data_IF_699985720116
#
_entry.id   IF_699985720116
#
_cell.length_a   1.000
_cell.length_b   1.000
_cell.length_c   1.000
_cell.angle_alpha   90.00
_cell.angle_beta   90.00
_cell.angle_gamma   90.00
#
_symmetry.space_group_name_H-M   'P 1'
#
loop_
_entity.id
_entity.type
_entity.pdbx_description
1 polymer ?
#
# COMPACT_ATOMS: atom_id res chain seq x y z
N UNK A 1 -15.04 30.84 -33.97
CA UNK A 1 -13.65 30.09 -34.46
C UNK A 1 -12.94 29.85 -33.15
N UNK A 2 -12.67 28.71 -31.90
CA UNK A 2 -11.78 28.63 -31.78
C UNK A 2 -11.05 27.24 -31.80
N UNK A 3 -9.99 27.75 -32.54
CA UNK A 3 -9.29 26.36 -32.31
C UNK A 3 -7.97 26.28 -30.99
N UNK A 4 -8.65 25.32 -30.22
CA UNK A 4 -7.50 24.62 -29.33
C UNK A 4 -6.65 23.68 -29.81
N UNK A 5 -5.51 23.53 -29.75
CA UNK A 5 -4.80 22.31 -30.20
C UNK A 5 -4.89 21.51 -30.12
N UNK A 6 -4.66 20.24 -31.19
CA UNK A 6 -5.04 19.11 -30.56
C UNK A 6 -3.86 18.28 -29.58
N UNK A 7 -4.47 17.81 -28.54
CA UNK A 7 -3.03 17.40 -27.85
C UNK A 7 -2.55 16.05 -28.16
N UNK A 8 -1.05 16.02 -28.58
CA UNK A 8 -0.68 15.00 -29.08
C UNK A 8 -1.00 13.68 -28.14
N UNK A 9 -1.52 12.91 -28.49
CA UNK A 9 -2.30 11.38 -27.72
C UNK A 9 -0.90 10.51 -27.03
N UNK A 10 0.44 11.09 -27.65
CA UNK A 10 1.79 10.40 -26.73
C UNK A 10 2.54 11.09 -25.91
N UNK A 11 1.94 12.43 -25.41
CA UNK A 11 2.48 13.12 -24.39
C UNK A 11 1.90 12.33 -23.02
N UNK A 12 3.34 11.87 -22.26
CA UNK A 12 3.05 11.32 -21.20
C UNK A 12 2.57 12.25 -20.34
N UNK A 13 0.99 12.13 -20.18
CA UNK A 13 0.39 12.73 -18.92
C UNK A 13 1.12 12.66 -17.59
N UNK A 14 1.53 13.78 -16.98
CA UNK A 14 2.30 13.83 -16.00
C UNK A 14 1.49 13.33 -14.48
N UNK A 15 1.99 12.45 -14.19
CA UNK A 15 1.59 11.49 -12.75
C UNK A 15 1.00 12.33 -12.02
N UNK A 16 -0.45 12.12 -11.40
CA UNK A 16 -0.89 12.96 -10.32
C UNK A 16 -0.16 13.44 -9.67
N UNK A 17 -0.07 14.65 -9.59
CA UNK A 17 1.11 15.27 -8.60
C UNK A 17 1.40 14.48 -7.13
N UNK A 18 2.02 13.74 -7.56
CA UNK A 18 2.72 13.04 -6.32
C UNK A 18 3.17 14.52 -5.38
N UNK A 19 2.91 15.04 -4.35
CA UNK A 19 3.69 15.95 -3.94
C UNK A 19 4.66 15.64 -3.73
N UNK A 20 6.18 16.97 -4.05
CA UNK A 20 7.05 16.91 -4.29
C UNK A 20 7.60 16.10 -3.07
N UNK A 21 8.32 14.93 -3.14
CA UNK A 21 8.78 14.30 -1.99
C UNK A 21 9.61 15.85 -0.87
N UNK A 22 9.82 16.50 0.35
CA UNK A 22 10.39 17.34 0.56
C UNK A 22 11.75 16.27 1.59
N UNK A 23 12.98 17.05 1.13
CA UNK A 23 14.05 16.16 2.17
C UNK A 23 13.61 16.32 3.66
N UNK A 24 14.20 15.06 4.84
CA UNK A 24 13.94 14.90 5.63
C UNK A 24 13.58 16.21 6.77
N UNK A 25 14.23 17.38 6.65
CA UNK A 25 14.32 18.19 7.36
C UNK A 25 12.79 19.20 6.74
N UNK A 26 12.51 19.28 5.89
CA UNK A 26 11.14 19.88 5.50
C UNK A 26 10.09 19.31 5.90
N UNK A 27 10.27 17.81 5.68
CA UNK A 27 8.90 16.88 5.99
C UNK A 27 8.73 17.00 7.55
N UNK A 28 9.94 17.34 8.33
CA UNK A 28 9.71 17.62 10.00
C UNK A 28 9.27 19.04 10.35
N UNK A 29 9.74 19.88 9.57
CA UNK A 29 9.99 21.08 9.76
C UNK A 29 8.35 21.59 9.61
N UNK A 30 7.41 21.11 8.59
CA UNK A 30 6.19 21.32 8.43
C UNK A 30 5.23 20.74 8.95
N UNK A 31 5.60 20.31 10.46
CA UNK A 31 4.63 19.86 11.14
C UNK A 31 4.54 20.93 12.20
N UNK A 32 2.95 21.88 12.35
CA UNK A 32 3.06 22.49 13.49
C UNK A 32 2.77 22.11 14.61
N UNK A 33 2.02 21.20 14.80
CA UNK A 33 1.63 20.20 15.89
C UNK A 33 2.68 20.42 17.11
N UNK A 34 2.20 20.93 18.12
CA UNK A 34 2.97 21.24 19.43
C UNK A 34 2.92 20.17 20.37
N UNK A 35 4.01 19.47 20.78
CA UNK A 35 4.46 17.85 21.56
C UNK A 35 3.38 17.39 21.03
N UNK A 36 3.65 16.50 20.10
CA UNK A 36 2.45 15.49 19.39
C UNK A 36 3.53 13.93 20.47
N UNK A 37 2.34 13.13 20.13
CA UNK A 37 2.46 11.56 20.03
C UNK A 37 2.78 11.28 18.91
N UNK A 38 4.06 10.69 18.29
CA UNK A 38 4.57 10.06 17.26
C UNK A 38 4.69 8.75 17.14
N UNK A 39 4.40 7.70 16.35
CA UNK A 39 4.50 6.57 16.27
C UNK A 39 5.73 6.43 14.82
N UNK A 40 6.30 5.76 15.16
CA UNK A 40 7.60 5.22 14.44
C UNK A 40 7.85 4.12 13.57
N UNK A 41 7.45 3.80 12.19
CA UNK A 41 7.72 3.02 11.51
C UNK A 41 7.76 2.48 9.66
N UNK A 42 8.15 1.52 9.25
CA UNK A 42 8.04 1.86 7.97
C UNK A 42 6.87 1.53 7.65
N UNK A 43 6.02 1.22 7.97
CA UNK A 43 4.62 1.05 8.10
C UNK A 43 3.93 0.36 6.28
N UNK A 44 4.98 -0.59 5.92
CA UNK A 44 4.98 -1.35 4.90
C UNK A 44 3.61 -2.09 5.04
N UNK A 45 2.29 -2.08 4.36
CA UNK A 45 1.51 -2.83 4.21
C UNK A 45 0.31 -2.60 5.33
N UNK A 46 1.10 -1.50 6.61
CA UNK A 46 -0.02 -1.32 7.67
C UNK A 46 -0.56 -2.06 8.37
N UNK A 47 -0.09 -3.80 8.48
CA UNK A 47 -0.02 -5.01 9.32
C UNK A 47 0.06 -4.81 10.67
N UNK A 48 -1.12 -6.03 11.17
CA UNK A 48 -1.33 -5.91 12.58
C UNK A 48 -0.21 -5.81 13.72
N UNK A 49 1.20 -6.06 13.46
CA UNK A 49 2.06 -5.19 14.27
C UNK A 49 2.10 -3.11 14.41
N UNK A 50 1.94 -3.04 12.83
CA UNK A 50 1.54 -1.32 12.90
C UNK A 50 0.33 -1.37 13.67
N UNK A 51 -1.03 -2.10 13.04
CA UNK A 51 -1.94 -1.26 13.94
C UNK A 51 -2.04 -1.30 15.30
N UNK A 52 -0.97 -1.93 15.81
CA UNK A 52 -0.73 -2.71 17.62
C UNK A 52 -0.11 -0.70 18.03
N UNK A 53 0.97 -0.55 16.95
CA UNK A 53 1.72 0.79 17.45
C UNK A 53 0.47 2.11 17.09
N UNK A 54 -0.40 1.82 16.07
CA UNK A 54 -1.25 3.09 15.72
C UNK A 54 -2.27 3.38 16.99
N UNK A 55 -2.74 2.22 17.38
CA UNK A 55 -3.73 2.02 18.57
C UNK A 55 -2.91 2.24 19.78
N UNK A 56 -2.06 1.83 20.34
CA UNK A 56 -0.96 2.87 21.63
C UNK A 56 -0.90 4.30 21.48
N UNK A 57 -0.52 4.58 20.01
CA UNK A 57 -0.07 5.91 20.02
C UNK A 57 -1.62 6.79 19.90
N UNK A 58 -2.73 6.33 19.17
CA UNK A 58 -3.94 7.00 19.62
C UNK A 58 -4.70 7.08 20.84
N UNK A 59 -4.38 5.80 21.93
CA UNK A 59 -4.76 5.53 23.27
C UNK A 59 -4.00 6.75 24.19
N UNK A 60 -2.25 6.84 24.18
CA UNK A 60 -1.78 7.65 24.82
C UNK A 60 -1.91 9.21 24.37
N UNK A 61 -2.48 9.56 22.94
CA UNK A 61 -2.86 10.91 22.59
C UNK A 61 -3.92 11.50 23.07
N UNK A 62 -5.37 10.27 23.14
CA UNK A 62 -6.26 10.73 23.33
C UNK A 62 -6.48 10.97 25.42
N UNK A 63 -5.46 10.41 26.19
CA UNK A 63 -5.45 10.40 27.57
C UNK A 63 -4.52 11.65 27.72
N UNK A 64 -4.16 12.00 26.71
CA UNK A 64 -2.81 13.36 26.84
C UNK A 64 -3.54 14.69 25.92
N UNK A 65 -4.72 14.40 25.30
CA UNK A 65 -5.20 15.85 24.64
C UNK A 65 -4.31 16.13 23.85
N UNK A 66 -3.16 15.23 23.04
CA UNK A 66 -2.60 16.12 22.17
C UNK A 66 -2.62 15.21 20.54
N UNK A 67 -1.70 16.15 19.69
CA UNK A 67 -2.39 15.08 18.68
C UNK A 67 -1.34 14.11 18.17
N UNK A 68 -1.97 13.30 17.26
CA UNK A 68 -0.71 12.45 16.90
C UNK A 68 -0.57 12.38 15.43
N UNK A 69 0.88 12.04 15.21
CA UNK A 69 1.26 11.81 13.85
C UNK A 69 2.05 10.18 13.51
N UNK A 70 1.93 9.53 12.42
CA UNK A 70 2.44 8.25 11.97
C UNK A 70 3.78 9.02 10.98
N UNK A 71 4.76 8.60 11.36
CA UNK A 71 6.10 8.92 10.88
C UNK A 71 6.65 7.51 10.36
N UNK A 72 6.77 7.81 8.67
CA UNK A 72 7.00 6.78 7.65
C UNK A 72 7.87 6.94 7.04
N UNK A 73 7.97 6.07 5.99
CA UNK A 73 9.44 6.12 5.12
C UNK A 73 9.16 5.55 3.71
N UNK A 74 9.21 6.14 2.79
CA UNK A 74 8.86 5.66 1.22
C UNK A 74 10.04 6.28 0.34
N UNK A 75 10.26 5.17 -0.70
CA UNK A 75 10.09 3.57 -0.33
C UNK A 75 10.22 2.97 0.93
N UNK A 76 9.90 1.94 1.03
CA UNK A 76 10.45 1.08 2.44
C UNK A 76 11.88 1.21 2.48
N UNK A 77 13.17 0.76 3.35
CA UNK A 77 14.22 0.89 3.24
C UNK A 77 15.10 -0.23 2.41
N UNK A 78 14.49 -1.37 3.04
CA UNK A 78 14.78 -2.78 1.78
C UNK A 78 14.07 -2.76 0.64
N UNK A 79 13.62 -1.98 0.37
CA UNK A 79 13.29 -1.58 -1.27
C UNK A 79 14.06 -1.09 -1.68
N UNK A 80 14.81 -0.10 -1.58
CA UNK A 80 15.90 0.77 -1.98
C UNK A 80 17.32 -0.44 -1.35
N UNK A 81 17.27 -0.65 -0.55
CA UNK A 81 18.94 -1.03 -0.15
C UNK A 81 18.64 -2.30 -0.92
N UNK A 82 18.05 -2.92 -0.67
CA UNK A 82 18.09 -4.68 -1.42
C UNK A 82 16.82 -4.75 -2.59
N UNK A 83 16.36 -4.23 -3.29
CA UNK A 83 15.51 -4.27 -4.30
C UNK A 83 14.22 -5.19 -4.13
N UNK A 84 13.68 -5.73 -2.41
CA UNK A 84 12.57 -5.99 -2.37
C UNK A 84 11.48 -5.22 -2.77
N UNK A 85 10.23 -5.64 -3.62
CA UNK A 85 9.28 -5.04 -3.86
C UNK A 85 8.56 -4.36 -2.43
N UNK A 86 7.79 -3.46 -2.20
CA UNK A 86 6.43 -2.78 -1.17
C UNK A 86 5.80 -3.08 -1.54
N UNK A 87 5.03 -3.41 -0.35
CA UNK A 87 3.47 -3.90 -0.31
C UNK A 87 2.69 -2.46 -0.45
N UNK A 88 2.95 -1.55 0.14
CA UNK A 88 1.95 -0.56 0.05
C UNK A 88 2.65 0.46 -0.86
N UNK A 89 1.80 1.23 -1.86
CA UNK A 89 2.50 2.73 -2.37
C UNK A 89 2.52 4.04 -1.61
N UNK A 90 3.30 4.69 -1.81
CA UNK A 90 2.78 6.22 -0.77
C UNK A 90 1.09 6.62 -0.58
N UNK A 91 0.54 6.24 -1.80
CA UNK A 91 -0.88 6.81 -1.79
C UNK A 91 -1.76 5.91 -0.63
N UNK A 92 -1.56 4.45 -0.77
CA UNK A 92 -1.78 3.29 -0.28
C UNK A 92 -1.65 3.03 1.17
N UNK A 93 -0.06 3.97 1.37
CA UNK A 93 0.16 3.83 3.24
C UNK A 93 -0.24 5.39 3.67
N UNK A 94 -0.66 6.29 2.80
CA UNK A 94 -1.18 7.24 3.23
C UNK A 94 -2.74 6.73 4.10
N UNK A 95 -3.30 6.25 2.68
CA UNK A 95 -5.19 5.88 3.15
C UNK A 95 -4.90 4.94 4.48
N UNK A 96 -4.19 3.77 4.55
CA UNK A 96 -3.83 2.71 5.61
C UNK A 96 -3.82 2.84 6.90
N UNK A 97 -2.79 4.47 7.27
CA UNK A 97 -2.51 5.12 7.97
C UNK A 97 -3.48 5.75 8.58
N UNK A 98 -4.17 6.69 7.81
CA UNK A 98 -5.65 7.03 8.11
C UNK A 98 -6.74 6.27 8.63
N UNK A 99 -6.84 5.14 8.05
CA UNK A 99 -7.82 4.03 8.21
C UNK A 99 -7.73 3.47 9.46
N UNK A 100 -6.48 3.27 10.10
CA UNK A 100 -6.21 2.67 11.09
C UNK A 100 -6.03 3.02 12.03
N UNK A 101 -5.66 4.87 12.14
CA UNK A 101 -6.30 5.32 12.37
C UNK A 101 -7.38 6.02 13.47
N UNK A 102 -8.60 5.66 12.54
CA UNK A 102 -9.66 5.50 12.52
C UNK A 102 -10.64 4.30 13.00
N UNK A 103 -9.57 3.75 12.96
CA UNK A 103 -10.23 2.37 13.48
C UNK A 103 -9.43 2.18 14.80
N UNK A 104 -8.99 2.56 15.30
CA UNK A 104 -8.10 2.76 16.55
C UNK A 104 -8.89 4.30 17.46
N UNK A 105 -10.41 5.31 16.81
CA UNK A 105 -10.65 6.21 17.44
C UNK A 105 -10.82 7.26 17.15
N UNK A 106 -9.56 7.70 16.43
CA UNK A 106 -8.52 9.11 15.63
C UNK A 106 -7.98 9.11 14.35
N UNK A 107 -8.44 9.82 13.76
CA UNK A 107 -7.54 10.70 12.93
C UNK A 107 -6.53 10.93 13.10
N UNK A 108 -5.21 10.54 12.57
CA UNK A 108 -4.27 11.42 12.56
C UNK A 108 -4.01 13.07 12.07
N UNK A 109 -3.57 13.63 13.24
CA UNK A 109 -3.40 15.07 12.83
C UNK A 109 -2.34 15.25 11.40
N UNK A 110 -2.01 14.63 10.69
CA UNK A 110 -1.15 14.89 9.56
C UNK A 110 -0.62 13.01 9.37
N UNK A 111 -0.25 12.71 8.16
CA UNK A 111 0.77 11.73 8.00
C UNK A 111 2.16 12.21 7.14
N UNK A 112 3.53 11.92 8.24
CA UNK A 112 4.42 12.37 7.42
C UNK A 112 5.21 11.25 6.77
N UNK A 113 5.13 11.17 5.83
CA UNK A 113 5.85 10.61 5.01
C UNK A 113 7.47 10.64 4.19
N UNK A 114 8.16 10.43 5.06
CA UNK A 114 9.73 10.85 4.49
C UNK A 114 10.27 9.99 3.35
N UNK A 115 10.66 10.51 2.54
CA UNK A 115 11.60 10.64 1.17
C UNK A 115 12.85 9.24 2.05
N UNK A 116 12.62 8.36 1.53
CA UNK A 116 13.75 7.16 1.66
C UNK A 116 14.82 6.91 0.27
N UNK A 117 15.80 8.26 0.54
CA UNK A 117 16.53 8.18 -0.68
C UNK A 117 17.75 7.89 0.17
N UNK A 118 19.08 7.68 -1.08
CA UNK A 118 20.36 7.81 -0.56
C UNK A 118 21.31 8.50 0.17
N UNK A 119 20.72 9.81 0.29
CA UNK A 119 21.22 10.53 1.42
C UNK A 119 20.23 10.14 2.41
N UNK A 120 19.22 10.56 2.56
CA UNK A 120 18.30 9.64 4.05
C UNK A 120 19.21 8.60 4.53
N UNK A 121 19.87 7.40 3.89
CA UNK A 121 20.20 5.94 4.51
C UNK A 121 21.51 6.67 4.91
N UNK A 122 21.93 7.27 4.22
CA UNK A 122 23.65 7.84 4.99
C UNK A 122 23.22 8.66 6.00
N UNK A 123 22.13 9.25 6.66
CA UNK A 123 21.96 10.06 7.79
C UNK A 123 22.53 9.34 8.84
N UNK A 124 23.21 9.77 9.58
CA UNK A 124 23.66 9.21 11.19
C UNK A 124 22.73 9.17 12.29
N UNK A 125 22.41 8.08 13.28
CA UNK A 125 21.32 8.22 13.70
C UNK A 125 21.12 9.09 14.77
N UNK A 126 22.18 10.18 15.57
CA UNK A 126 22.22 11.29 16.19
C UNK A 126 21.20 12.35 15.12
N UNK A 127 21.81 12.84 14.14
CA UNK A 127 20.84 13.46 13.25
C UNK A 127 19.49 13.26 12.86
N UNK A 128 18.83 12.01 12.86
CA UNK A 128 17.37 11.52 13.46
C UNK A 128 17.12 11.86 14.56
N UNK A 129 17.87 11.13 15.39
CA UNK A 129 17.64 11.56 17.03
C UNK A 129 17.00 12.99 17.32
N UNK A 130 18.12 14.17 16.63
CA UNK A 130 17.83 15.65 16.69
C UNK A 130 16.83 15.99 15.68
N UNK A 131 16.45 15.23 14.94
CA UNK A 131 15.60 16.27 13.88
C UNK A 131 14.02 15.60 14.40
N UNK A 132 13.59 14.31 15.44
CA UNK A 132 12.35 14.30 16.23
C UNK A 132 12.29 15.21 17.13
N UNK A 133 13.72 15.64 18.18
CA UNK A 133 14.08 16.01 19.32
C UNK A 133 13.42 17.51 19.20
N UNK A 134 13.56 18.22 17.90
CA UNK A 134 13.23 19.54 17.60
C UNK A 134 11.49 19.34 17.78
N UNK A 135 10.67 18.73 17.23
CA UNK A 135 9.25 18.53 17.62
C UNK A 135 8.90 18.36 18.89
N UNK A 136 9.56 18.68 20.10
CA UNK A 136 9.32 18.14 21.64
C UNK A 136 8.43 17.56 21.73
N UNK A 137 7.97 16.11 20.96
CA UNK A 137 6.90 14.96 21.34
C UNK A 137 6.83 14.50 22.64
N UNK A 138 5.56 14.65 22.71
CA UNK A 138 5.24 13.89 24.29
C UNK A 138 5.69 12.68 24.45
N UNK A 139 5.22 11.93 23.70
CA UNK A 139 5.44 10.35 23.50
C UNK A 139 6.51 10.00 22.37
N UNK A 140 7.21 9.37 21.85
CA UNK A 140 7.71 8.18 21.07
C UNK A 140 6.84 7.03 20.92
N UNK A 141 6.03 6.31 20.23
CA UNK A 141 5.75 5.21 20.20
C UNK A 141 6.52 4.37 18.73
N UNK A 142 7.31 3.66 19.48
CA UNK A 142 8.11 2.32 18.25
C UNK A 142 7.71 0.98 18.56
N UNK A 143 8.00 0.02 17.67
CA UNK A 143 8.18 -1.49 17.63
C UNK A 143 9.89 -1.74 18.48
N UNK A 144 10.37 -3.03 19.29
CA UNK A 144 11.54 -3.06 19.64
C UNK A 144 12.11 -3.62 18.33
N UNK A 145 12.00 -3.86 17.67
CA UNK A 145 12.74 -3.92 16.28
C UNK A 145 12.82 -2.82 15.22
N UNK A 146 12.72 -1.75 15.72
CA UNK A 146 12.84 -0.58 14.92
C UNK A 146 14.18 -0.11 15.51
N UNK A 147 14.84 0.03 13.51
CA UNK A 147 16.73 0.32 13.31
C UNK A 147 16.36 1.45 12.74
N UNK A 148 17.44 2.45 12.53
CA UNK A 148 17.55 3.79 11.94
C UNK A 148 18.77 4.08 11.55
N UNK A 149 19.38 5.27 11.16
CA UNK A 149 20.49 5.64 10.81
C UNK A 149 21.10 4.94 10.27
N UNK A 150 22.48 5.44 9.51
CA UNK A 150 23.28 4.74 8.68
C UNK A 150 23.75 3.30 9.28
N UNK A 151 23.44 2.28 8.41
CA UNK A 151 23.86 0.85 8.49
C UNK A 151 23.00 0.61 9.77
N UNK A 152 21.52 1.06 10.24
CA UNK A 152 20.78 0.99 11.09
C UNK A 152 21.64 0.51 12.54
N UNK A 153 22.51 2.07 12.85
CA UNK A 153 23.13 2.32 14.21
C UNK A 153 22.88 2.82 15.05
N UNK A 154 21.00 3.00 14.65
CA UNK A 154 20.63 3.41 16.28
C UNK A 154 19.23 2.28 16.10
N UNK A 155 18.75 2.53 17.44
CA UNK A 155 18.13 1.58 18.10
C UNK A 155 16.79 2.18 19.21
N UNK A 156 15.76 1.55 19.21
CA UNK A 156 14.90 2.07 20.55
C UNK A 156 15.81 3.37 21.46
N UNK A 157 16.30 2.41 21.90
CA UNK A 157 16.98 3.51 22.89
C UNK A 157 17.52 4.57 22.77
N UNK A 158 17.94 5.15 21.86
CA UNK A 158 18.34 6.51 20.80
C UNK A 158 17.10 7.21 21.30
N UNK A 159 16.17 6.42 20.98
CA UNK A 159 14.96 7.56 20.99
C UNK A 159 14.56 8.02 22.00
N UNK A 160 14.75 7.66 22.86
CA UNK A 160 14.60 8.20 24.30
C UNK A 160 15.50 9.53 24.86
N UNK A 161 16.23 9.56 23.96
CA UNK A 161 17.11 11.37 23.83
C UNK A 161 15.77 12.03 23.12
N UNK A 162 14.94 11.90 22.60
CA UNK A 162 14.17 12.61 21.48
C UNK A 162 13.01 13.08 22.17
N UNK A 163 12.22 12.06 23.13
CA UNK A 163 10.80 12.69 23.95
C UNK A 163 11.20 12.62 25.12
N UNK A 164 9.72 12.57 25.62
CA UNK A 164 9.36 12.49 27.54
C UNK A 164 8.85 11.45 27.55
N UNK A 165 8.69 10.58 27.30
CA UNK A 165 8.15 9.18 26.92
C UNK A 165 8.57 8.74 25.91
N UNK A 166 9.00 7.12 26.18
CA UNK A 166 9.52 6.44 25.04
C UNK A 166 8.17 5.05 25.69
N UNK A 167 7.70 4.37 24.60
CA UNK A 167 6.91 3.54 24.67
C UNK A 167 7.16 2.28 23.21
N UNK A 168 7.85 1.19 23.87
CA UNK A 168 8.21 -0.09 22.86
C UNK A 168 7.38 -1.12 23.21
N UNK A 169 6.99 -1.23 21.57
CA UNK A 169 6.22 -2.35 21.73
C UNK A 169 7.13 -3.70 20.88
N UNK A 170 6.40 -5.10 21.89
CA UNK A 170 7.30 -5.71 21.67
C UNK A 170 6.07 -6.47 19.97
N UNK A 171 6.78 -7.68 19.48
CA UNK A 171 6.32 -8.01 18.05
C UNK A 171 5.16 -8.48 18.14
N UNK A 172 3.88 -8.42 17.43
CA UNK A 172 2.86 -8.69 17.16
C UNK A 172 3.03 -10.12 16.62
N UNK A 173 2.32 -11.26 16.80
CA UNK A 173 1.73 -12.77 16.46
C UNK A 173 0.49 -12.86 15.86
N UNK A 174 0.13 -13.40 14.43
CA UNK A 174 -0.79 -13.99 14.48
C UNK A 174 -0.87 -15.28 14.12
N UNK A 175 -1.60 -16.07 15.74
CA UNK A 175 -1.40 -17.56 15.99
C UNK A 175 0.34 -17.95 15.85
N UNK A 176 1.10 -19.01 15.70
CA UNK A 176 2.50 -18.59 15.85
C UNK A 176 3.45 -17.79 14.91
N UNK A 177 3.22 -17.34 14.07
CA UNK A 177 3.70 -16.55 13.23
C UNK A 177 3.94 -14.82 13.56
N UNK A 178 5.14 -14.86 13.78
CA UNK A 178 5.51 -13.02 13.52
C UNK A 178 5.32 -12.47 12.32
N UNK A 179 4.11 -11.51 12.89
CA UNK A 179 3.91 -10.48 11.51
C UNK A 179 4.97 -9.57 10.82
N UNK A 180 5.76 -9.83 10.02
CA UNK A 180 6.50 -8.53 9.17
C UNK A 180 5.91 -8.47 7.64
N UNK A 181 6.91 -7.16 7.25
CA UNK A 181 6.32 -7.30 5.72
C UNK A 181 7.03 -8.30 4.59
N UNK A 182 7.86 -8.85 5.45
CA UNK A 182 8.64 -10.33 4.76
C UNK A 182 7.25 -11.22 4.83
N UNK A 183 6.94 -12.21 5.66
CA UNK A 183 5.96 -12.70 5.71
C UNK A 183 4.89 -12.85 4.74
N UNK A 184 4.21 -10.98 4.70
CA UNK A 184 3.51 -10.84 4.20
C UNK A 184 3.86 -11.25 2.42
N UNK A 185 4.85 -10.34 2.26
CA UNK A 185 5.79 -10.89 0.64
C UNK A 185 5.66 -11.72 0.15
N UNK A 186 6.03 -12.91 1.25
CA UNK A 186 6.53 -14.25 1.39
C UNK A 186 5.41 -14.95 0.77
N UNK A 187 4.03 -14.92 1.49
CA UNK A 187 2.94 -15.23 1.04
C UNK A 187 1.92 -14.78 -0.23
N UNK A 188 2.18 -13.14 -0.76
CA UNK A 188 2.01 -13.11 -1.92
C UNK A 188 2.48 -13.30 -2.96
N UNK A 189 3.72 -13.63 -2.73
CA UNK A 189 4.49 -14.77 -3.64
C UNK A 189 4.41 -15.73 -3.89
N UNK A 190 3.58 -16.66 -3.08
CA UNK A 190 3.50 -17.84 -2.79
C UNK A 190 1.69 -17.93 -3.64
N UNK A 191 1.11 -16.72 -3.89
CA UNK A 191 -0.12 -16.43 -4.16
C UNK A 191 -1.20 -16.86 -3.00
N UNK A 192 -0.87 -17.24 -1.77
CA UNK A 192 -2.05 -17.48 -0.60
C UNK A 192 -1.97 -15.65 -0.18
N UNK A 193 -2.98 -15.24 -0.55
CA UNK A 193 -4.03 -14.14 -0.53
C UNK A 193 -4.97 -13.70 0.87
N UNK A 194 -5.34 -15.12 0.67
CA UNK A 194 -6.37 -14.94 2.48
C UNK A 194 -5.21 -15.16 3.10
N UNK A 195 -4.07 -15.87 3.30
CA UNK A 195 -3.08 -15.75 4.59
C UNK A 195 -2.31 -14.40 4.21
N UNK A 196 -2.14 -13.74 3.82
CA UNK A 196 -1.69 -12.28 3.49
C UNK A 196 -2.53 -11.19 3.98
N UNK A 197 -3.65 -11.19 3.81
CA UNK A 197 -4.67 -11.19 4.91
C UNK A 197 -4.96 -10.29 5.96
N UNK A 198 -4.46 -11.97 6.47
CA UNK A 198 -5.00 -12.78 7.77
C UNK A 198 -3.33 -11.94 8.64
N UNK A 199 -2.60 -11.91 7.71
CA UNK A 199 -1.39 -10.89 8.43
C UNK A 199 -1.41 -9.43 8.80
N UNK A 200 -2.07 -8.61 7.59
CA UNK A 200 -2.64 -7.39 6.93
C UNK A 200 -3.67 -7.29 8.21
N UNK A 201 -4.58 -7.84 8.58
CA UNK A 201 -5.75 -7.12 9.21
C UNK A 201 -6.66 -7.26 8.16
N UNK A 202 -6.62 -6.88 6.48
CA UNK A 202 -8.10 -6.85 5.62
C UNK A 202 -7.26 -7.33 4.22
N UNK A 203 -8.18 -7.68 3.69
CA UNK A 203 -7.91 -7.84 1.82
C UNK A 203 -6.36 -7.07 1.52
N UNK A 204 -5.16 -7.56 0.38
CA UNK A 204 -4.43 -6.76 0.50
C UNK A 204 -4.95 -5.84 -1.08
N UNK A 205 -4.63 -4.82 -0.93
CA UNK A 205 -5.13 -3.68 -1.97
C UNK A 205 -3.95 -3.08 -2.93
N UNK A 206 -4.54 -2.69 -3.80
CA UNK A 206 -3.76 -2.44 -5.05
C UNK A 206 -4.43 -1.11 -5.69
N UNK A 207 -4.13 -0.11 -5.39
CA UNK A 207 -4.65 1.20 -6.26
C UNK A 207 -3.89 1.58 -7.50
N UNK A 208 -4.05 1.86 -8.36
CA UNK A 208 -3.73 1.77 -9.77
C UNK A 208 -4.41 3.14 -10.58
N UNK A 209 -4.44 3.70 -11.68
CA UNK A 209 -4.85 4.29 -12.63
C UNK A 209 -5.21 3.36 -13.62
N UNK A 210 -6.63 3.51 -14.11
CA UNK A 210 -6.94 2.90 -15.34
C UNK A 210 -6.24 2.74 -16.48
N UNK A 211 -5.12 2.39 -17.68
CA UNK A 211 -4.71 2.57 -18.69
C UNK A 211 -5.42 1.69 -20.24
N UNK A 212 -5.39 2.33 -21.16
CA UNK A 212 -5.73 1.22 -22.25
C UNK A 212 -4.56 0.09 -22.23
N UNK A 213 -5.58 -0.94 -22.44
CA UNK A 213 -5.15 -1.78 -22.55
C UNK A 213 -5.08 -2.94 -23.77
N UNK A 214 -4.83 -3.76 -24.46
CA UNK A 214 -5.31 -4.47 -26.11
C UNK A 214 -6.59 -4.57 -26.25
N UNK A 215 -7.18 -4.24 -25.26
CA UNK A 215 -8.91 -4.45 -25.73
C UNK A 215 -9.41 -5.68 -26.33
N UNK A 216 -8.57 -6.70 -26.10
CA UNK A 216 -9.08 -8.18 -26.59
C UNK A 216 -10.35 -8.35 -25.29
N UNK A 217 -10.34 -8.10 -23.83
CA UNK A 217 -11.39 -8.79 -23.13
C UNK A 217 -12.73 -8.08 -23.98
N UNK A 218 -13.05 -7.13 -24.69
CA UNK A 218 -14.37 -6.73 -25.32
C UNK A 218 -14.65 -7.77 -26.71
N UNK A 219 -13.73 -8.15 -27.45
CA UNK A 219 -14.26 -9.32 -28.09
C UNK A 219 -14.65 -10.77 -28.13
N UNK A 220 -14.43 -11.15 -26.55
CA UNK A 220 -14.67 -12.53 -26.01
C UNK A 220 -15.55 -11.92 -25.20
N UNK A 221 -16.51 -10.69 -24.63
CA UNK A 221 -17.37 -10.81 -23.82
C UNK A 221 -16.78 -10.59 -22.20
N UNK A 222 -15.79 -10.60 -22.49
CA UNK A 222 -15.03 -10.12 -20.76
C UNK A 222 -14.14 -8.83 -20.83
N UNK A 223 -14.94 -7.40 -21.04
CA UNK A 223 -14.20 -6.54 -20.58
C UNK A 223 -13.27 -6.33 -19.36
N UNK A 224 -11.88 -5.99 -19.68
CA UNK A 224 -11.29 -5.55 -18.15
C UNK A 224 -10.59 -4.05 -18.68
N UNK A 225 -10.66 -3.42 -17.09
CA UNK A 225 -9.62 -2.33 -17.00
C UNK A 225 -8.44 -2.72 -16.68
N UNK A 226 -7.38 -2.41 -17.25
CA UNK A 226 -5.88 -2.20 -16.92
C UNK A 226 -5.33 -1.05 -15.76
N UNK A 227 -4.33 -2.16 -15.09
CA UNK A 227 -4.27 -0.60 -14.41
C UNK A 227 -2.71 -0.37 -14.33
N UNK A 228 -2.03 0.50 -14.40
CA UNK A 228 -0.46 1.23 -14.66
C UNK A 228 -0.59 1.00 -13.21
N UNK A 229 0.70 0.09 -12.51
CA UNK A 229 1.55 -0.23 -11.36
C UNK A 229 2.43 0.54 -11.13
N UNK A 230 3.55 0.91 -10.31
CA UNK A 230 4.74 1.13 -10.28
C UNK A 230 5.64 -0.76 -10.43
N UNK A 231 6.16 -1.17 -10.85
CA UNK A 231 7.49 -2.42 -10.96
C UNK A 231 7.52 -2.97 -9.87
N UNK A 232 7.76 -2.23 -9.21
CA UNK A 232 8.26 -2.56 -7.79
C UNK A 232 7.26 -2.86 -6.47
N UNK A 233 5.99 -2.68 -7.04
CA UNK A 233 4.79 -2.97 -5.38
C UNK A 233 4.94 -4.50 -5.90
N UNK A 234 4.59 -4.98 -4.74
CA UNK A 234 4.58 -6.54 -4.66
C UNK A 234 2.99 -6.95 -5.62
N UNK A 235 3.04 -7.98 -5.81
CA UNK A 235 1.87 -8.44 -6.26
C UNK A 235 2.37 -9.94 -6.40
N UNK A 236 0.69 -10.44 -6.20
CA UNK A 236 0.74 -12.04 -6.18
C UNK A 236 0.89 -12.47 -7.85
N UNK A 237 0.83 -13.72 -8.47
CA UNK A 237 0.64 -14.29 -9.40
C UNK A 237 -0.45 -15.42 -9.71
N UNK A 238 -1.02 -14.89 -10.80
CA UNK A 238 -2.53 -16.02 -10.81
C UNK A 238 -3.79 -15.02 -11.09
N UNK A 239 -4.94 -15.95 -10.75
CA UNK A 239 -6.75 -15.17 -11.37
C UNK A 239 -7.19 -15.04 -9.81
N UNK A 240 -7.62 -13.99 -9.16
CA UNK A 240 -8.27 -13.64 -8.38
C UNK A 240 -9.57 -13.12 -8.12
N UNK A 241 -10.31 -13.62 -7.01
CA UNK A 241 -12.07 -12.84 -6.85
C UNK A 241 -11.08 -11.13 -5.98
N UNK A 242 -12.06 -10.48 -6.34
CA UNK A 242 -11.38 -8.94 -6.14
C UNK A 242 -12.84 -8.26 -5.28
N UNK A 243 -12.70 -7.39 -4.75
CA UNK A 243 -13.66 -6.21 -4.66
C UNK A 243 -12.90 -4.90 -5.63
N UNK A 244 -13.77 -4.11 -5.77
CA UNK A 244 -12.82 -2.91 -6.84
C UNK A 244 -13.56 -1.86 -6.22
N UNK A 245 -13.12 -0.24 -5.40
CA UNK A 245 -13.97 0.68 -5.27
C UNK A 245 -13.61 1.23 -6.19
N UNK A 246 -14.29 2.27 -6.96
CA UNK A 246 -14.54 3.32 -7.96
C UNK A 246 -14.93 4.95 -7.32
N UNK A 247 -14.06 5.92 -7.92
CA UNK A 247 -14.47 7.36 -7.66
C UNK A 247 -15.72 7.67 -7.25
N UNK A 248 -16.59 7.23 -7.47
CA UNK A 248 -18.39 7.65 -6.73
C UNK A 248 -18.20 7.13 -5.98
N UNK A 249 -17.34 5.94 -5.63
CA UNK A 249 -17.84 5.26 -3.64
C UNK A 249 -18.62 4.14 -4.13
N UNK A 250 -19.00 3.72 -5.05
CA UNK A 250 -19.77 2.08 -5.37
C UNK A 250 -18.58 1.24 -5.37
N UNK A 251 -19.02 0.04 -4.93
CA UNK A 251 -17.96 -1.51 -4.36
C UNK A 251 -18.20 -2.20 -5.09
N UNK A 252 -18.07 -2.59 -6.43
CA UNK A 252 -18.31 -3.89 -6.87
C UNK A 252 -17.33 -5.07 -7.16
N UNK A 253 -17.98 -6.58 -7.37
CA UNK A 253 -17.31 -7.10 -7.60
C UNK A 253 -16.76 -7.84 -8.96
N UNK A 254 -15.56 -8.26 -8.10
CA UNK A 254 -15.12 -8.62 -10.30
C UNK A 254 -13.51 -9.87 -9.90
N UNK A 255 -13.25 -10.21 -10.94
CA UNK A 255 -12.25 -11.34 -11.12
C UNK A 255 -11.01 -10.30 -11.36
N UNK A 256 -9.88 -10.69 -11.19
CA UNK A 256 -8.10 -9.90 -11.60
C UNK A 256 -7.64 -11.00 -12.11
N UNK A 257 -6.87 -10.68 -13.18
CA UNK A 257 -5.08 -11.41 -13.49
C UNK A 257 -4.71 -10.69 -12.98
N UNK A 258 -3.21 -11.01 -12.60
CA UNK A 258 -2.21 -10.27 -11.54
C UNK A 258 -0.99 -11.18 -12.39
N UNK A 259 0.08 -10.39 -12.53
CA UNK A 259 0.94 -11.41 -13.03
C UNK A 259 2.53 -10.45 -13.99
N UNK A 260 2.90 -11.16 -14.05
CA UNK A 260 3.86 -10.25 -15.34
C UNK A 260 3.56 -10.51 -16.47
N UNK A 261 3.79 -9.12 -17.47
CA UNK A 261 3.28 -9.00 -18.71
C UNK A 261 4.72 -9.24 -19.75
N UNK A 262 4.82 -10.34 -20.66
CA UNK A 262 6.08 -10.33 -21.38
C UNK A 262 6.40 -8.63 -22.36
N UNK A 263 6.64 -7.62 -21.83
CA UNK A 263 6.71 -6.63 -22.71
C UNK A 263 8.46 -6.31 -23.38
N UNK A 264 8.51 -5.55 -24.17
CA UNK A 264 9.90 -5.35 -24.70
C UNK A 264 10.60 -4.39 -23.77
N UNK A 265 9.81 -3.49 -22.83
CA UNK A 265 10.52 -2.79 -22.09
C UNK A 265 10.92 -3.61 -20.94
N UNK A 266 10.92 -4.69 -20.56
CA UNK A 266 10.89 -5.52 -19.48
C UNK A 266 10.12 -5.99 -18.95
N UNK A 267 9.98 -7.10 -17.69
CA UNK A 267 8.79 -7.37 -17.01
C UNK A 267 7.50 -6.79 -16.38
N UNK A 268 6.74 -6.21 -16.67
CA UNK A 268 5.74 -5.21 -16.11
C UNK A 268 4.73 -5.97 -15.60
N UNK A 269 4.64 -5.75 -14.45
CA UNK A 269 3.68 -5.97 -13.62
C UNK A 269 2.15 -5.41 -14.17
N UNK A 270 1.10 -6.55 -14.38
CA UNK A 270 -0.31 -6.26 -15.03
C UNK A 270 -0.74 -6.89 -14.07
N UNK A 271 -2.02 -5.89 -13.60
CA UNK A 271 -3.44 -6.23 -12.91
C UNK A 271 -4.88 -5.87 -14.11
N UNK A 272 -5.26 -6.91 -14.72
CA UNK A 272 -6.04 -6.59 -15.21
C UNK A 272 -7.21 -6.78 -14.59
N UNK A 273 -8.39 -6.17 -14.62
CA UNK A 273 -9.69 -6.42 -13.65
C UNK A 273 -11.28 -6.44 -14.60
N UNK A 274 -11.54 -7.34 -14.00
CA UNK A 274 -12.94 -7.45 -15.18
C UNK A 274 -14.31 -7.26 -13.95
N UNK A 275 -15.17 -6.40 -13.74
CA UNK A 275 -16.06 -5.66 -13.17
C UNK A 275 -17.37 -6.99 -13.52
N UNK A 276 -17.95 -7.28 -12.71
CA UNK A 276 -19.00 -7.97 -12.35
C UNK A 276 -20.36 -6.87 -12.10
N UNK A 277 -21.48 -7.17 -13.16
CA UNK A 277 -22.71 -6.24 -13.55
C UNK A 277 -22.23 -4.91 -13.06
N UNK A 278 -21.27 -4.22 -14.03
CA UNK A 278 -20.62 -2.41 -14.17
C UNK A 278 -20.51 -2.66 -15.63
N UNK A 279 -21.13 -1.58 -16.32
CA UNK A 279 -20.40 -0.49 -17.25
C UNK A 279 -20.04 0.51 -17.41
N UNK A 280 -19.68 1.08 -17.94
CA UNK A 280 -18.95 2.67 -17.73
C UNK A 280 -17.87 2.70 -18.39
N UNK A 281 -17.14 3.81 -18.41
CA UNK A 281 -15.69 4.45 -18.73
C UNK A 281 -15.02 4.31 -17.31
N UNK A 282 -13.58 3.83 -17.41
CA UNK A 282 -12.88 4.26 -16.17
C UNK A 282 -11.43 4.81 -16.31
N UNK A 283 -11.58 5.13 -17.71
CA UNK A 283 -9.85 5.30 -18.48
C UNK A 283 -9.67 6.72 -17.71
N UNK A 284 -8.11 6.94 -17.11
CA UNK A 284 -8.13 8.14 -16.06
C UNK A 284 -8.33 7.92 -14.99
N UNK A 285 -9.15 6.80 -14.57
CA UNK A 285 -9.74 7.07 -13.05
C UNK A 285 -9.08 6.14 -12.29
N UNK A 286 -8.51 6.53 -11.23
CA UNK A 286 -7.87 5.92 -10.10
C UNK A 286 -9.18 4.34 -9.27
N UNK A 287 -8.44 4.04 -9.25
CA UNK A 287 -9.76 2.52 -8.84
C UNK A 287 -8.70 1.46 -7.55
N UNK A 288 -9.51 1.62 -6.53
CA UNK A 288 -9.01 0.63 -5.50
C UNK A 288 -9.50 -0.76 -5.86
N UNK A 289 -8.28 -1.74 -6.15
CA UNK A 289 -8.75 -3.40 -6.03
C UNK A 289 -8.57 -3.85 -4.86
N UNK A 290 -8.92 -4.82 -3.94
CA UNK A 290 -8.94 -5.75 -2.76
C UNK A 290 -9.32 -6.83 -3.47
N UNK A 291 -7.97 -7.55 -2.96
CA UNK A 291 -7.39 -8.87 -3.49
C UNK A 291 -8.39 -10.28 -2.32
N UNK A 292 -9.53 -11.00 -3.13
CA UNK A 292 -9.94 -11.57 -1.43
C UNK A 292 -9.61 -13.14 -1.55
N UNK A 293 -10.07 -13.69 -2.52
CA UNK A 293 -9.57 -14.98 -2.84
C UNK A 293 -8.76 -15.71 -4.16
N UNK A 294 -8.04 -16.50 -3.92
CA UNK A 294 -6.62 -17.28 -5.12
C UNK A 294 -8.08 -17.76 -5.71
N UNK A 295 -7.82 -17.90 -7.44
CA UNK A 295 -9.16 -18.95 -8.12
C UNK A 295 -8.13 -20.01 -8.87
N UNK A 296 -6.95 -19.76 -9.63
CA UNK A 296 -6.30 -20.56 -9.85
C UNK A 296 -4.77 -19.73 -10.15
N UNK A 297 -3.61 -20.42 -10.77
CA UNK A 297 -2.68 -19.87 -11.68
C UNK A 297 -2.96 -19.72 -12.49
N UNK A 298 -1.93 -18.97 -13.25
CA UNK A 298 -1.82 -18.37 -15.03
C UNK A 298 -1.62 -19.33 -15.40
N UNK A 299 -2.92 -19.46 -16.73
CA UNK A 299 -2.65 -20.97 -17.68
C UNK A 299 -2.86 -20.52 -18.61
N UNK A 300 -1.73 -21.34 -19.66
CA UNK A 300 -2.35 -20.59 -21.81
C UNK A 300 -3.79 -21.38 -22.18
N UNK A 301 -4.53 -21.20 -23.46
CA UNK A 301 -5.31 -21.93 -23.49
C UNK A 301 -4.89 -22.48 -25.39
N UNK A 302 -5.65 -23.41 -25.59
CA UNK A 302 -5.36 -23.61 -27.13
C UNK A 302 -6.23 -22.71 -28.09
N UNK A 303 -7.12 -22.48 -27.85
CA UNK A 303 -8.02 -21.32 -28.58
C UNK A 303 -8.83 -20.48 -27.66
N UNK A 304 -9.44 -19.76 -28.25
CA UNK A 304 -10.27 -18.55 -27.67
C UNK A 304 -11.93 -19.12 -27.16
N UNK A 305 -12.12 -20.02 -27.45
CA UNK A 305 -13.42 -20.89 -27.15
C UNK A 305 -12.56 -22.03 -25.86
N UNK A 306 -11.56 -22.16 -25.25
CA UNK A 306 -11.49 -22.26 -24.07
C UNK A 306 -10.59 -21.59 -23.04
N UNK A 307 -10.65 -20.76 -23.50
CA UNK A 307 -10.37 -19.26 -22.67
C UNK A 307 -11.77 -18.68 -22.17
N UNK A 308 -12.94 -18.62 -23.25
CA UNK A 308 -14.03 -18.10 -22.93
C UNK A 308 -14.39 -19.18 -21.67
N UNK A 309 -14.36 -20.35 -21.81
CA UNK A 309 -15.32 -21.22 -20.67
C UNK A 309 -14.75 -21.11 -19.10
N UNK A 310 -13.18 -21.20 -20.15
CA UNK A 310 -11.98 -20.73 -18.18
C UNK A 310 -12.47 -19.49 -17.91
N UNK A 311 -13.25 -18.17 -18.54
CA UNK A 311 -13.53 -16.60 -17.74
C UNK A 311 -14.77 -17.23 -17.20
N UNK A 312 -15.97 -17.62 -17.62
CA UNK A 312 -17.14 -18.42 -17.05
C UNK A 312 -16.95 -18.87 -15.74
N UNK A 313 -16.09 -20.07 -15.88
CA UNK A 313 -15.84 -20.65 -14.79
C UNK A 313 -15.37 -20.14 -13.43
N UNK A 314 -14.52 -19.51 -14.46
CA UNK A 314 -13.27 -18.27 -12.97
C UNK A 314 -14.68 -17.44 -12.34
N UNK A 315 -14.91 -16.55 -13.14
CA UNK A 315 -16.56 -15.69 -12.69
C UNK A 315 -17.64 -16.34 -11.93
N UNK A 316 -17.76 -17.57 -11.82
CA UNK A 316 -18.93 -18.43 -11.35
C UNK A 316 -18.59 -18.73 -9.72
N UNK A 317 -16.49 -18.64 -9.79
CA UNK A 317 -16.27 -19.00 -8.43
C UNK A 317 -15.98 -18.09 -7.94
N UNK A 318 -15.32 -16.89 -8.57
CA UNK A 318 -15.51 -15.60 -7.71
C UNK A 318 -16.43 -15.22 -7.08
N UNK A 319 -17.86 -15.09 -8.02
CA UNK A 319 -18.86 -14.64 -7.15
C UNK A 319 -18.80 -15.69 -5.91
N UNK A 320 -19.06 -16.66 -6.28
CA UNK A 320 -19.20 -17.61 -4.78
C UNK A 320 -18.35 -16.98 -3.87
N UNK A 321 -16.87 -16.62 -4.28
CA UNK A 321 -16.17 -16.50 -3.09
C UNK A 321 -16.25 -15.27 -2.66
N UNK A 322 -16.95 -14.61 -3.26
CA UNK A 322 -16.95 -12.79 -2.57
C UNK A 322 -18.68 -13.06 -1.85
N UNK A 323 -19.30 -14.04 -2.08
CA UNK A 323 -20.65 -14.05 -1.26
C UNK A 323 -20.37 -14.53 -0.12
N UNK A 324 -19.42 -14.84 0.02
CA UNK A 324 -18.90 -15.47 1.37
C UNK A 324 -18.51 -14.57 2.25
N UNK A 325 -17.57 -13.76 2.06
CA UNK A 325 -17.14 -12.64 2.54
C UNK A 325 -18.45 -11.85 3.04
N UNK A 326 -18.33 -11.34 4.15
CA UNK A 326 -19.18 -10.68 4.83
C UNK A 326 -18.78 -8.95 4.75
N UNK A 327 -20.45 -8.25 3.97
CA UNK A 327 -19.65 -6.68 3.35
C UNK A 327 -19.24 -5.82 4.46
#
# INVERSE_FOLDING_TARGET
MNDAPLRDPNTPQPAPPCARAAPLRHALEAITSERPVLVLGTFDGVHHGHRALIRQAVGVATALRRPWLPVAFFPPPKTLLAGHPYLSSRAEKHALLCEAGAAAGSLPAEVVIIPFDAEFAATPAERFVSALARLRPSTLVAGEDFRFGRRRGGGVDDLARACEHLEVLPLVAVGDEVVKSSTIRDALDAGAVERAADLLGAPYRVIGCVVEGDRRGRTIGVPTANLRLDPRKALPTGVFAVQVDLPDGSRHGGMANLGPRPSFDGPAASLEVHLFDWSGDLYGAAISVHVIARLRGQQRFADVPALQRQLHADARLARARLASVAP
#
